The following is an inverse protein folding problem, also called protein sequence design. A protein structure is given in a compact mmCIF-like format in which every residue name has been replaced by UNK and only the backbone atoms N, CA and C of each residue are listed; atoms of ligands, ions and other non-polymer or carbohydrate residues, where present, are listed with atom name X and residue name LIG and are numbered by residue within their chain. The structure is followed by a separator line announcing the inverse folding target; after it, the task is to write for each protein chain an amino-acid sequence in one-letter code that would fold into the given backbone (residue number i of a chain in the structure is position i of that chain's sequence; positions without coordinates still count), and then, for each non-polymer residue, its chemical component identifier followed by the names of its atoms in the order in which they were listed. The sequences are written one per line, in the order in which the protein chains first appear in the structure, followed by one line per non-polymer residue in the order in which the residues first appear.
data_IF_593570980244
#
_entry.id   IF_593570980244
#
_cell.length_a   1.000
_cell.length_b   1.000
_cell.length_c   1.000
_cell.angle_alpha   90.00
_cell.angle_beta   90.00
_cell.angle_gamma   90.00
#
_symmetry.space_group_name_H-M   'P 1'
#
loop_
_entity.id
_entity.type
_entity.pdbx_description
1 polymer ?
#
# COMPACT_ATOMS: atom_id res chain seq x y z
N UNK A 1 -40.21 -13.57 -26.14
CA UNK A 1 -39.62 -15.16 -25.36
C UNK A 1 -39.03 -14.82 -24.27
N UNK A 2 -39.85 -14.59 -22.67
CA UNK A 2 -38.79 -15.00 -21.40
C UNK A 2 -38.36 -16.01 -21.32
N UNK A 3 -37.30 -16.47 -21.99
CA UNK A 3 -36.59 -17.81 -21.39
C UNK A 3 -35.89 -17.79 -20.02
N UNK A 4 -37.18 -18.95 -18.79
CA UNK A 4 -36.96 -18.98 -17.53
C UNK A 4 -35.74 -19.63 -17.94
N UNK A 5 -34.59 -19.58 -16.82
CA UNK A 5 -33.43 -19.95 -16.78
C UNK A 5 -33.44 -21.19 -16.43
N UNK A 6 -32.54 -22.54 -17.39
CA UNK A 6 -32.77 -24.35 -15.89
C UNK A 6 -33.25 -23.70 -14.62
N UNK A 7 -33.18 -24.70 -14.04
CA UNK A 7 -33.30 -24.79 -12.84
C UNK A 7 -31.44 -25.57 -12.47
N UNK A 8 -31.44 -24.63 -11.30
CA UNK A 8 -29.74 -25.26 -10.88
C UNK A 8 -29.08 -24.29 -9.95
N UNK A 9 -27.99 -24.86 -10.05
CA UNK A 9 -26.86 -24.21 -8.57
C UNK A 9 -25.98 -23.11 -9.68
N UNK A 10 -26.50 -21.76 -8.95
CA UNK A 10 -25.29 -20.83 -10.25
C UNK A 10 -24.39 -20.39 -9.13
N UNK A 11 -23.21 -19.68 -10.11
CA UNK A 11 -22.00 -18.91 -9.43
C UNK A 11 -22.47 -17.96 -8.50
N UNK A 12 -21.81 -18.06 -7.87
CA UNK A 12 -21.89 -16.74 -6.78
C UNK A 12 -20.95 -16.08 -6.54
N UNK A 13 -21.12 -14.90 -6.63
CA UNK A 13 -19.70 -14.19 -6.06
C UNK A 13 -19.14 -14.31 -4.59
N UNK A 14 -18.54 -13.62 -4.25
CA UNK A 14 -17.59 -14.34 -3.52
C UNK A 14 -18.43 -13.09 -2.21
N UNK A 15 -18.35 -13.25 -0.97
CA UNK A 15 -18.63 -12.37 -0.12
C UNK A 15 -17.87 -12.91 1.09
N UNK A 16 -17.32 -11.66 1.72
CA UNK A 16 -16.64 -11.96 3.02
C UNK A 16 -17.63 -12.54 4.40
N UNK A 17 -17.04 -14.14 4.58
CA UNK A 17 -17.86 -14.59 6.08
C UNK A 17 -18.32 -13.96 7.03
N UNK A 18 -18.74 -14.11 8.31
CA UNK A 18 -18.88 -13.19 9.31
C UNK A 18 -17.65 -12.97 10.13
N UNK A 19 -17.66 -12.01 10.35
CA UNK A 19 -15.97 -11.62 11.19
C UNK A 19 -14.73 -11.30 10.59
N UNK A 20 -14.89 -11.58 9.03
CA UNK A 20 -13.98 -10.96 8.19
C UNK A 20 -13.89 -9.62 8.34
N UNK A 21 -12.26 -8.83 8.19
CA UNK A 21 -12.36 -7.53 7.72
C UNK A 21 -11.51 -7.75 6.21
N UNK A 22 -12.24 -6.72 5.82
CA UNK A 22 -11.98 -6.26 4.25
C UNK A 22 -10.82 -5.26 4.26
N UNK A 23 -9.77 -5.35 3.92
CA UNK A 23 -8.25 -4.44 3.98
C UNK A 23 -8.25 -3.78 2.53
N UNK A 24 -8.18 -2.65 2.09
CA UNK A 24 -8.10 -1.98 0.92
C UNK A 24 -6.35 -1.60 1.08
N UNK A 25 -5.60 -2.07 0.85
CA UNK A 25 -4.32 -1.72 0.42
C UNK A 25 -3.59 -0.54 -0.27
N UNK A 26 -3.64 0.61 0.15
CA UNK A 26 -3.00 1.42 -0.98
C UNK A 26 -1.68 2.30 -0.72
N UNK A 27 -1.11 2.29 -2.14
CA UNK A 27 0.27 2.78 -2.11
C UNK A 27 -0.20 4.25 -2.80
N UNK A 28 0.73 5.12 -1.30
CA UNK A 28 0.76 6.60 -1.74
C UNK A 28 0.63 6.85 -3.09
N UNK A 29 0.21 8.69 -3.32
CA UNK A 29 -0.24 8.75 -4.32
C UNK A 29 2.33 9.06 -5.01
N UNK A 30 2.31 9.62 -6.10
CA UNK A 30 3.88 9.99 -6.69
C UNK A 30 4.14 11.11 -5.50
N UNK A 31 5.09 10.65 -4.62
CA UNK A 31 5.88 11.98 -4.15
C UNK A 31 6.93 12.35 -4.86
N UNK A 32 7.32 13.91 -4.41
CA UNK A 32 8.52 14.57 -4.82
C UNK A 32 9.72 14.23 -5.73
N UNK A 33 10.55 14.21 -6.48
CA UNK A 33 11.34 13.70 -7.25
C UNK A 33 12.79 13.76 -6.29
N UNK A 34 13.41 12.71 -6.41
CA UNK A 34 15.03 12.43 -5.17
C UNK A 34 15.79 13.71 -6.21
N UNK A 35 16.63 14.39 -5.74
CA UNK A 35 17.63 15.21 -6.36
C UNK A 35 18.84 14.81 -5.52
N UNK A 36 20.12 14.49 -6.21
CA UNK A 36 21.39 14.20 -5.42
C UNK A 36 21.70 15.34 -4.61
N UNK A 37 21.58 16.90 -4.45
CA UNK A 37 22.08 17.57 -4.06
C UNK A 37 21.10 18.12 -2.79
N UNK A 38 19.79 17.97 -2.87
CA UNK A 38 18.65 18.27 -2.09
C UNK A 38 17.76 16.78 -1.51
N UNK A 39 18.49 16.37 -0.33
CA UNK A 39 18.02 15.34 0.23
C UNK A 39 16.65 15.70 0.46
N UNK A 40 15.21 14.83 0.77
CA UNK A 40 14.18 14.75 1.20
C UNK A 40 14.24 15.07 2.86
N UNK A 41 13.50 15.71 3.05
CA UNK A 41 13.54 16.06 4.66
C UNK A 41 13.13 14.99 5.46
N UNK A 42 13.54 14.58 6.67
CA UNK A 42 13.48 13.05 7.74
C UNK A 42 12.26 13.51 8.78
N UNK A 43 11.52 12.35 8.76
CA UNK A 43 10.56 12.05 9.71
C UNK A 43 10.75 10.88 10.28
N UNK A 44 11.35 11.16 11.80
CA UNK A 44 11.98 10.03 12.56
C UNK A 44 13.04 8.39 12.01
N UNK A 45 13.81 9.51 11.30
CA UNK A 45 14.85 9.07 10.30
C UNK A 45 14.58 8.87 8.56
N UNK A 46 13.43 8.26 8.25
CA UNK A 46 12.86 8.45 6.81
C UNK A 46 12.69 9.34 6.41
N UNK A 47 13.27 9.43 4.85
CA UNK A 47 12.71 10.22 4.03
C UNK A 47 11.17 10.24 4.26
N UNK A 48 11.07 11.81 4.43
CA UNK A 48 9.46 12.46 4.07
C UNK A 48 9.19 13.27 3.17
N UNK A 49 9.34 13.04 1.85
CA UNK A 49 8.59 13.91 0.76
C UNK A 49 7.00 13.93 1.04
N UNK A 50 7.04 15.54 0.31
CA UNK A 50 5.53 15.62 0.45
C UNK A 50 5.02 14.77 -0.75
N UNK A 51 3.40 14.87 -1.47
CA UNK A 51 2.82 14.51 -2.91
C UNK A 51 3.50 15.50 -3.43
N UNK A 52 3.86 15.01 -5.19
CA UNK A 52 3.71 16.02 -6.05
C UNK A 52 2.83 15.97 -6.59
N UNK A 53 2.75 17.45 -7.68
CA UNK A 53 1.35 17.52 -8.33
C UNK A 53 0.37 16.41 -9.14
N UNK A 54 1.32 15.12 -9.63
CA UNK A 54 0.90 14.03 -9.64
C UNK A 54 0.05 13.47 -9.15
N UNK A 55 0.75 13.17 -7.76
CA UNK A 55 0.32 12.35 -6.84
C UNK A 55 -0.73 13.37 -6.22
N UNK A 56 -0.71 14.63 -5.90
CA UNK A 56 -2.17 14.58 -5.51
C UNK A 56 -3.02 14.38 -6.21
N UNK A 57 -3.69 14.55 -7.91
CA UNK A 57 -4.11 14.21 -8.62
C UNK A 57 -4.52 12.48 -8.33
N UNK A 58 -3.93 12.21 -8.36
CA UNK A 58 -3.67 10.56 -7.98
C UNK A 58 -4.71 10.30 -6.67
N UNK A 59 -4.61 11.04 -5.73
CA UNK A 59 -5.45 11.20 -4.37
C UNK A 59 -6.80 11.12 -4.18
N UNK A 60 -6.84 12.42 -5.10
CA UNK A 60 -8.17 13.06 -5.80
C UNK A 60 -9.15 11.77 -6.71
N UNK A 61 -8.25 11.42 -6.88
CA UNK A 61 -9.06 10.08 -7.93
C UNK A 61 -9.42 8.84 -7.36
N UNK A 62 -8.83 8.41 -5.99
CA UNK A 62 -8.51 7.45 -5.49
C UNK A 62 -9.43 7.86 -4.03
N UNK A 63 -10.09 8.97 -3.81
CA UNK A 63 -11.00 9.31 -3.30
C UNK A 63 -12.32 9.32 -3.89
N UNK A 64 -12.25 9.93 -4.63
CA UNK A 64 -13.51 9.80 -5.49
C UNK A 64 -14.10 8.34 -5.89
N UNK A 65 -13.31 7.09 -6.41
CA UNK A 65 -13.34 5.81 -6.74
C UNK A 65 -13.84 5.36 -5.22
N UNK A 66 -13.40 5.47 -4.06
CA UNK A 66 -13.31 4.78 -2.74
C UNK A 66 -14.72 5.85 -2.11
N UNK A 67 -14.79 6.84 -2.38
CA UNK A 67 -16.00 7.45 -1.52
C UNK A 67 -17.66 7.12 -1.99
N UNK A 68 -17.39 6.29 -2.89
CA UNK A 68 -18.78 5.50 -2.86
C UNK A 68 -18.96 3.70 -2.48
N UNK A 69 -18.04 3.76 -1.79
CA UNK A 69 -17.81 1.92 -1.28
C UNK A 69 -18.29 2.42 0.38
N UNK A 70 -18.82 1.60 1.06
CA UNK A 70 -18.93 1.49 2.58
C UNK A 70 -17.64 1.38 3.06
N UNK A 71 -16.97 2.53 4.01
CA UNK A 71 -15.66 2.59 4.47
C UNK A 71 -15.58 2.91 5.71
N UNK A 72 -15.24 1.89 6.98
CA UNK A 72 -15.57 2.29 8.05
C UNK A 72 -14.42 2.60 8.96
N UNK A 73 -13.15 2.65 8.46
CA UNK A 73 -11.59 3.22 9.07
C UNK A 73 -10.66 3.40 7.98
N UNK A 74 -10.10 4.65 8.12
CA UNK A 74 -8.81 4.94 7.44
C UNK A 74 -8.12 4.82 8.58
N UNK A 75 -6.49 4.27 7.72
CA UNK A 75 -5.13 3.74 8.57
C UNK A 75 -4.07 4.88 7.43
N UNK A 76 -3.37 5.71 8.18
CA UNK A 76 -2.23 6.26 7.30
C UNK A 76 -0.79 5.81 8.56
N UNK A 77 0.15 5.65 7.57
CA UNK A 77 1.63 5.80 8.30
C UNK A 77 1.49 7.23 8.97
N UNK A 78 3.17 7.31 9.46
CA UNK A 78 3.41 8.32 10.40
C UNK A 78 4.33 9.75 9.09
N UNK A 79 4.21 9.33 7.43
CA UNK A 79 4.81 10.03 6.70
C UNK A 79 3.63 10.44 5.88
N UNK A 80 4.13 12.08 5.45
CA UNK A 80 3.31 13.14 5.09
C UNK A 80 2.63 12.49 3.76
N UNK A 81 3.18 12.28 2.53
CA UNK A 81 2.58 11.46 1.99
C UNK A 81 1.34 10.46 1.71
N UNK A 82 1.39 9.38 2.24
CA UNK A 82 0.47 8.98 3.25
C UNK A 82 -1.19 9.59 4.35
N UNK A 83 -0.85 10.51 4.55
CA UNK A 83 -1.98 11.89 5.24
C UNK A 83 -1.92 12.40 3.61
N UNK A 84 -1.57 12.74 3.09
CA UNK A 84 -1.80 13.41 2.06
C UNK A 84 -2.44 12.61 0.90
N UNK A 85 -2.72 11.62 1.01
CA UNK A 85 -3.09 10.54 -0.02
C UNK A 85 -4.44 9.73 0.04
N UNK A 86 -4.29 10.15 1.52
CA UNK A 86 -5.83 9.55 2.31
C UNK A 86 -6.88 11.00 2.33
N UNK A 87 -5.89 12.12 2.16
CA UNK A 87 -6.79 13.13 2.56
C UNK A 87 -8.12 13.42 1.80
N UNK A 88 -8.16 13.24 0.63
CA UNK A 88 -9.65 13.38 -0.08
C UNK A 88 -10.74 12.30 -0.07
N UNK A 89 -10.44 11.19 0.54
CA UNK A 89 -11.21 10.48 0.63
C UNK A 89 -11.78 10.66 1.68
N UNK A 90 -10.77 11.11 3.11
CA UNK A 90 -11.04 11.33 4.67
C UNK A 90 -12.50 12.44 4.27
N UNK A 91 -11.86 13.66 4.39
CA UNK A 91 -13.12 14.57 3.46
C UNK A 91 -14.50 14.53 3.00
N UNK A 92 -14.45 13.49 2.02
CA UNK A 92 -15.28 13.03 1.22
C UNK A 92 -16.03 11.62 2.31
N UNK A 93 -15.93 11.52 2.95
CA UNK A 93 -16.92 10.17 3.64
C UNK A 93 -17.01 10.96 5.07
N UNK A 94 -15.98 11.76 6.10
CA UNK A 94 -16.13 12.47 7.46
C UNK A 94 -15.04 11.32 8.54
N UNK A 95 -14.44 10.64 7.67
CA UNK A 95 -13.47 9.63 8.86
C UNK A 95 -12.74 10.71 9.34
N UNK A 96 -11.87 10.18 10.37
CA UNK A 96 -10.55 10.89 10.46
C UNK A 96 -9.64 10.06 10.69
N UNK A 97 -8.25 10.05 9.60
CA UNK A 97 -7.42 9.00 9.33
C UNK A 97 -6.37 8.18 11.02
N UNK A 98 -6.79 7.02 11.04
CA UNK A 98 -5.68 6.50 12.12
C UNK A 98 -4.22 6.50 12.04
N UNK A 99 -3.21 6.68 12.47
CA UNK A 99 -2.02 6.53 11.94
C UNK A 99 -1.56 5.00 12.63
N UNK A 100 -0.85 4.54 12.14
CA UNK A 100 -0.46 3.04 12.24
C UNK A 100 1.47 3.05 12.27
N UNK A 101 2.08 3.31 12.89
CA UNK A 101 3.75 3.51 12.81
C UNK A 101 4.27 2.34 12.41
N UNK A 102 4.02 1.12 12.24
CA UNK A 102 4.43 -0.09 12.18
C UNK A 102 4.19 -0.39 10.45
N UNK A 103 3.35 0.16 9.92
CA UNK A 103 3.04 0.08 8.27
C UNK A 103 4.17 1.21 7.51
N UNK A 104 5.36 2.42 8.42
CA UNK A 104 5.65 2.75 7.79
C UNK A 104 6.97 1.59 6.71
N UNK A 105 6.89 2.63 5.42
CA UNK A 105 7.95 1.75 4.46
C UNK A 105 9.26 1.49 5.54
N UNK A 106 9.97 0.90 4.55
CA UNK A 106 11.00 -0.15 5.08
C UNK A 106 12.56 0.93 5.45
N UNK A 107 12.79 0.72 6.88
CA UNK A 107 14.14 1.94 6.87
C UNK A 107 15.18 1.56 5.88
N UNK A 108 15.23 2.62 4.94
CA UNK A 108 16.64 2.31 4.39
C UNK A 108 18.03 2.54 4.36
N UNK A 109 18.00 3.07 5.77
CA UNK A 109 19.66 2.86 5.98
C UNK A 109 20.36 4.28 5.67
N UNK A 110 21.42 4.37 5.10
CA UNK A 110 22.41 5.19 4.50
C UNK A 110 21.62 5.56 2.89
N UNK A 111 20.32 5.14 2.60
CA UNK A 111 19.88 5.23 1.59
C UNK A 111 18.57 6.54 1.60
N UNK A 112 18.20 6.70 2.80
CA UNK A 112 17.20 7.37 2.90
C UNK A 112 17.76 9.02 2.46
N UNK A 113 16.19 9.61 2.64
CA UNK A 113 16.39 10.91 2.28
C UNK A 113 16.60 10.75 0.53
N UNK A 114 15.79 10.26 -0.56
CA UNK A 114 15.64 10.06 -1.77
C UNK A 114 17.31 9.19 -2.32
N UNK A 115 18.23 8.78 -1.87
CA UNK A 115 19.35 8.60 -1.74
C UNK A 115 18.91 6.97 -2.85
N UNK A 116 17.97 6.12 -2.35
CA UNK A 116 17.43 5.20 -2.94
C UNK A 116 17.09 5.38 -4.11
N UNK A 117 16.54 6.39 -4.84
CA UNK A 117 16.11 6.51 -6.07
C UNK A 117 16.98 7.00 -6.82
N UNK A 118 18.40 7.89 -6.55
CA UNK A 118 19.48 8.19 -7.07
C UNK A 118 20.49 6.97 -7.37
N UNK A 119 20.59 5.81 -6.42
CA UNK A 119 21.31 4.78 -6.38
C UNK A 119 20.61 3.76 -7.62
N UNK A 120 19.68 4.04 -7.26
CA UNK A 120 18.76 2.89 -8.70
C UNK A 120 18.92 3.59 -9.96
N UNK A 121 18.74 5.25 -10.17
CA UNK A 121 18.85 5.91 -11.54
C UNK A 121 20.47 5.84 -12.08
N UNK A 122 21.01 5.47 -11.29
CA UNK A 122 23.04 5.61 -11.35
C UNK A 122 23.67 3.60 -11.17
N UNK A 123 22.38 2.59 -11.11
CA UNK A 123 22.35 1.34 -11.40
C UNK A 123 23.85 0.88 -10.16
N UNK A 124 23.54 1.37 -9.46
CA UNK A 124 24.11 1.11 -7.93
C UNK A 124 24.36 -0.84 -7.72
N UNK A 125 25.76 -1.42 -7.64
CA UNK A 125 25.65 -2.55 -7.71
C UNK A 125 25.07 -3.06 -6.42
N UNK A 126 24.83 -2.19 -5.27
CA UNK A 126 24.07 -2.88 -4.39
C UNK A 126 22.04 -2.41 -4.36
N UNK A 127 21.72 -1.90 -5.38
CA UNK A 127 20.41 -1.90 -5.89
C UNK A 127 19.94 -3.40 -6.55
N UNK A 128 20.88 -3.61 -7.78
CA UNK A 128 20.82 -4.75 -8.03
C UNK A 128 21.17 -6.23 -7.48
N UNK A 129 21.67 -6.10 -6.25
CA UNK A 129 21.44 -7.10 -5.17
C UNK A 129 19.95 -6.93 -4.07
N UNK A 130 19.58 -6.12 -4.29
CA UNK A 130 18.48 -5.61 -3.51
C UNK A 130 17.35 -6.95 -4.09
N UNK A 131 17.18 -6.84 -5.38
CA UNK A 131 15.98 -7.55 -6.58
C UNK A 131 16.87 -9.13 -6.66
N UNK A 132 18.17 -9.62 -6.55
CA UNK A 132 18.83 -10.90 -6.68
C UNK A 132 18.21 -11.22 -5.47
N UNK A 133 18.42 -10.96 -4.15
CA UNK A 133 18.68 -11.09 -2.80
C UNK A 133 17.13 -11.34 -2.14
N UNK A 134 16.48 -10.69 -2.80
CA UNK A 134 15.24 -10.41 -2.14
C UNK A 134 14.99 -9.80 -1.07
N UNK A 135 15.94 -8.59 -0.49
CA UNK A 135 15.67 -8.39 0.52
C UNK A 135 16.77 -6.69 0.69
N UNK A 136 15.84 -5.68 1.59
CA UNK A 136 16.41 -4.81 2.18
C UNK A 136 17.53 -4.40 2.63
N UNK A 137 18.00 -5.03 3.46
CA UNK A 137 18.98 -5.20 4.38
C UNK A 137 20.30 -5.36 3.81
N UNK A 138 20.45 -5.20 2.12
CA UNK A 138 21.89 -5.03 1.82
C UNK A 138 22.68 -4.30 2.05
N UNK A 139 21.14 -2.87 2.03
CA UNK A 139 21.46 -1.37 1.94
C UNK A 139 22.07 -1.35 3.20
N UNK A 140 23.41 -0.55 3.59
CA UNK A 140 24.10 -0.35 4.66
C UNK A 140 23.23 0.13 5.82
N UNK A 141 23.29 -0.49 6.79
CA UNK A 141 22.59 0.54 7.91
C UNK A 141 20.57 0.14 7.96
N UNK A 142 20.69 -0.38 6.75
CA UNK A 142 19.10 -0.36 6.53
C UNK A 142 18.35 -1.19 7.63
N UNK A 143 17.24 -1.48 8.17
CA UNK A 143 16.29 -1.92 8.52
C UNK A 143 16.63 -3.97 8.37
N UNK A 144 16.69 -4.69 9.12
CA UNK A 144 17.11 -5.63 9.67
C UNK A 144 15.69 -6.41 8.48
N UNK A 145 15.69 -7.65 7.49
CA UNK A 145 14.49 -8.41 6.79
C UNK A 145 13.51 -8.96 7.95
N UNK A 146 13.96 -9.73 8.93
CA UNK A 146 13.19 -10.25 9.84
C UNK A 146 12.46 -8.80 10.92
N UNK A 147 13.01 -8.18 11.06
CA UNK A 147 12.72 -6.78 11.96
C UNK A 147 10.88 -6.35 11.25
N UNK A 148 11.51 -5.98 9.70
CA UNK A 148 10.40 -5.08 8.97
C UNK A 148 9.44 -5.88 8.85
N UNK A 149 9.39 -7.63 8.35
CA UNK A 149 8.40 -8.56 8.16
C UNK A 149 7.65 -8.12 9.69
N UNK A 150 8.27 -8.73 10.93
CA UNK A 150 7.94 -8.41 11.72
C UNK A 150 7.00 -7.55 12.48
N UNK A 151 7.39 -6.43 12.26
CA UNK A 151 6.45 -4.77 12.09
C UNK A 151 5.15 -4.78 11.27
N UNK A 152 5.56 -4.84 10.17
CA UNK A 152 4.39 -5.04 9.10
C UNK A 152 3.87 -5.56 9.35
N UNK A 153 3.71 -7.32 9.80
CA UNK A 153 2.80 -8.37 10.62
C UNK A 153 1.93 -7.78 11.11
N UNK A 154 2.21 -7.40 12.73
CA UNK A 154 1.99 -6.59 13.69
C UNK A 154 0.76 -5.66 13.54
N UNK A 155 1.35 -4.71 13.00
CA UNK A 155 0.52 -3.87 12.15
C UNK A 155 -0.68 -3.87 11.72
N UNK A 156 -0.87 -4.74 10.31
CA UNK A 156 -1.76 -5.50 10.04
C UNK A 156 -2.36 -5.90 10.69
N UNK A 157 -1.96 -7.11 11.80
CA UNK A 157 -3.17 -8.31 12.80
C UNK A 157 -3.66 -6.82 13.45
N UNK A 158 -3.15 -5.71 13.77
CA UNK A 158 -4.09 -4.71 14.73
C UNK A 158 -5.38 -4.50 14.53
N UNK A 159 -5.17 -4.22 13.21
CA UNK A 159 -5.87 -3.32 12.24
C UNK A 159 -7.03 -4.27 11.88
N UNK A 160 -6.46 -5.48 11.97
CA UNK A 160 -7.46 -6.45 11.58
C UNK A 160 -8.51 -7.00 12.23
N UNK A 161 -7.77 -7.22 13.67
CA UNK A 161 -8.36 -7.98 14.97
C UNK A 161 -9.31 -6.80 15.67
N UNK A 162 -8.88 -5.20 15.21
CA UNK A 162 -9.96 -3.74 15.32
C UNK A 162 -11.33 -3.60 14.49
N UNK A 163 -11.31 -4.55 13.55
CA UNK A 163 -12.47 -4.48 12.38
C UNK A 163 -12.99 -5.17 12.16
N UNK A 164 -13.92 -6.52 12.80
CA UNK A 164 -14.36 -7.71 12.42
C UNK A 164 -15.69 -7.49 11.50
N UNK A 165 -15.60 -7.82 10.25
CA UNK A 165 -17.38 -7.53 9.60
C UNK A 165 -16.55 -5.95 8.91
N UNK A 166 -16.05 -5.23 8.81
CA UNK A 166 -15.43 -4.21 8.50
C UNK A 166 -14.52 -3.86 6.94
N UNK A 167 -14.86 -2.99 6.67
CA UNK A 167 -14.00 -2.64 5.47
C UNK A 167 -13.10 -1.47 5.85
N UNK A 168 -11.43 -1.53 5.88
CA UNK A 168 -10.60 -0.42 6.18
C UNK A 168 -9.77 0.14 4.73
N UNK A 169 -9.60 1.02 4.68
CA UNK A 169 -8.48 1.89 3.91
C UNK A 169 -7.75 1.73 4.69
N UNK A 170 -6.27 0.89 4.26
CA UNK A 170 -4.92 1.34 4.73
C UNK A 170 -3.86 1.87 3.56
N UNK A 171 -3.51 3.25 3.54
CA UNK A 171 -2.45 3.61 3.02
C UNK A 171 -1.19 3.92 3.46
N UNK A 172 0.01 2.93 2.63
CA UNK A 172 0.76 2.71 3.04
C UNK A 172 2.08 2.84 1.52
N UNK A 173 3.12 1.99 1.55
CA UNK A 173 4.03 2.42 0.83
C UNK A 173 4.11 0.93 0.12
N UNK A 174 5.01 0.62 -0.82
CA UNK A 174 5.32 -0.07 -2.27
C UNK A 174 6.19 -1.43 -1.17
N UNK A 175 7.02 -1.58 -0.47
CA UNK A 175 7.52 -2.22 0.52
C UNK A 175 6.72 -2.84 0.96
N UNK A 176 6.10 -2.54 1.96
CA UNK A 176 5.04 -2.77 2.82
C UNK A 176 4.13 -3.57 2.06
N UNK A 177 3.07 -2.81 1.00
CA UNK A 177 2.48 -4.27 0.64
C UNK A 177 2.75 -5.27 0.08
N UNK A 178 4.07 -5.34 -0.97
CA UNK A 178 5.09 -6.00 -1.15
C UNK A 178 5.34 -7.33 -0.20
N UNK A 179 5.48 -6.94 1.53
CA UNK A 179 6.18 -7.53 2.30
C UNK A 179 4.65 -8.17 2.78
N UNK A 180 3.49 -7.27 3.15
CA UNK A 180 2.61 -7.90 3.37
C UNK A 180 1.81 -9.34 2.58
N UNK A 181 1.85 -9.00 0.89
CA UNK A 181 1.53 -9.50 0.04
C UNK A 181 2.33 -11.09 -0.14
N UNK A 182 3.70 -10.80 -0.08
CA UNK A 182 4.66 -12.61 0.39
C UNK A 182 4.25 -13.06 1.50
N UNK A 183 4.04 -12.29 2.77
CA UNK A 183 3.09 -12.96 4.04
C UNK A 183 1.84 -13.87 3.89
N UNK A 184 1.19 -13.22 3.34
CA UNK A 184 -0.56 -13.67 3.21
C UNK A 184 -0.37 -14.66 1.76
N UNK A 185 0.44 -14.68 0.54
CA UNK A 185 0.51 -15.90 -0.46
C UNK A 185 0.93 -17.20 -0.13
N UNK A 186 2.29 -16.96 0.01
CA UNK A 186 3.63 -17.42 0.50
C UNK A 186 4.43 -17.57 -1.03
N UNK A 187 3.98 -16.89 -1.41
CA UNK A 187 4.87 -15.98 -2.92
C UNK A 187 6.41 -15.83 -2.44
N UNK A 188 7.29 -15.69 -3.24
CA UNK A 188 9.17 -14.94 -3.10
C UNK A 188 8.49 -13.73 -2.58
N UNK A 189 9.42 -13.38 -1.60
CA UNK A 189 9.45 -11.87 -1.02
C UNK A 189 9.17 -10.48 -2.19
N UNK A 190 9.87 -10.20 -3.38
CA UNK A 190 9.45 -9.85 -3.73
C UNK A 190 8.47 -9.90 -4.99
N UNK A 191 7.58 -10.71 -5.28
CA UNK A 191 7.23 -11.19 -6.36
C UNK A 191 5.99 -10.14 -6.37
N UNK A 192 5.18 -9.11 -5.02
CA UNK A 192 4.63 -8.28 -5.36
C UNK A 192 5.28 -6.90 -5.44
N UNK A 193 6.54 -6.98 -4.91
CA UNK A 193 7.10 -5.60 -5.45
C UNK A 193 6.95 -4.69 -6.88
N UNK A 194 6.40 -3.22 -6.40
CA UNK A 194 6.45 -2.19 -7.19
C UNK A 194 4.65 -2.14 -7.51
N UNK A 195 3.95 -2.49 -6.53
CA UNK A 195 2.41 -2.12 -6.77
C UNK A 195 2.77 0.08 -6.95
N UNK A 196 2.05 0.19 -8.25
CA UNK A 196 1.98 1.43 -8.75
C UNK A 196 1.45 2.44 -7.80
N UNK A 197 1.42 3.90 -7.68
CA UNK A 197 1.59 4.98 -6.87
C UNK A 197 -0.20 5.29 -6.81
N UNK A 198 -1.07 5.05 -6.02
CA UNK A 198 -2.19 5.09 -5.55
C UNK A 198 -3.03 4.25 -6.02
N UNK A 199 -2.27 3.05 -6.27
CA UNK A 199 -2.77 1.74 -6.38
C UNK A 199 -3.70 0.58 -5.72
N UNK A 200 -4.61 -0.11 -5.52
CA UNK A 200 -5.54 -0.58 -4.72
C UNK A 200 -5.37 -1.92 -4.70
N UNK A 201 -4.88 -2.84 -3.49
CA UNK A 201 -4.87 -4.09 -3.54
C UNK A 201 -5.54 -4.30 -2.42
N UNK A 202 -6.34 -5.60 -2.48
CA UNK A 202 -7.56 -6.35 -1.60
C UNK A 202 -7.15 -7.40 -1.31
N UNK A 203 -7.13 -7.71 0.12
CA UNK A 203 -7.57 -8.90 1.03
C UNK A 203 -8.37 -8.67 1.73
N UNK A 204 -8.67 -10.10 2.35
CA UNK A 204 -10.00 -9.83 3.15
C UNK A 204 -9.53 -11.11 3.88
N UNK A 205 -9.03 -10.15 5.44
CA UNK A 205 -9.06 -11.50 6.51
C UNK A 205 -10.00 -12.35 7.62
N UNK A 206 -9.54 -13.38 7.33
CA UNK A 206 -10.86 -14.10 8.20
C UNK A 206 -10.07 -14.75 9.26
N UNK A 207 -10.90 -15.51 9.99
CA UNK A 207 -10.09 -15.97 11.45
C UNK A 207 -8.79 -17.19 11.02
N UNK A 208 -9.45 -17.65 10.47
CA UNK A 208 -7.87 -18.40 10.28
C UNK A 208 -7.20 -18.43 8.99
N UNK A 209 -7.69 -17.62 7.97
CA UNK A 209 -6.40 -17.34 6.96
C UNK A 209 -7.24 -15.91 6.42
N UNK A 210 -5.76 -15.33 5.86
CA UNK A 210 -6.04 -13.89 4.64
C UNK A 210 -5.82 -14.40 3.30
N UNK A 211 -7.22 -13.43 2.41
CA UNK A 211 -6.77 -14.29 1.13
C UNK A 211 -6.38 -12.58 -0.01
N UNK A 212 -5.37 -13.23 -0.74
CA UNK A 212 -5.36 -12.12 -1.65
C UNK A 212 -6.84 -11.56 -2.78
N UNK A 213 -7.07 -10.75 -3.00
CA UNK A 213 -8.56 -10.73 -3.89
C UNK A 213 -8.22 -10.18 -5.39
N UNK A 214 -7.58 -8.90 -5.36
CA UNK A 214 -6.88 -7.82 -6.17
C UNK A 214 -5.51 -7.49 -5.88
N UNK A 215 -4.84 -6.88 -7.07
CA UNK A 215 -3.08 -6.69 -6.50
C UNK A 215 -3.18 -5.48 -7.44
N UNK A 216 -2.73 -4.23 -7.25
CA UNK A 216 -2.18 -2.96 -8.14
C UNK A 216 -3.42 -2.65 -8.66
N UNK A 217 -4.38 -2.53 -8.55
CA UNK A 217 -6.05 -1.80 -9.52
C UNK A 217 -5.48 -0.87 -9.27
N UNK A 218 -5.45 0.05 -10.51
CA UNK A 218 -5.14 1.09 -10.88
C UNK A 218 -6.02 1.96 -12.10
N UNK A 219 -7.47 1.17 -12.11
CA UNK A 219 -8.34 1.06 -12.77
C UNK A 219 -9.27 2.58 -12.34
N UNK A 220 -9.16 3.32 -11.35
CA UNK A 220 -9.70 4.75 -11.79
C UNK A 220 -8.31 5.77 -11.83
N UNK A 221 -6.90 5.52 -12.01
CA UNK A 221 -6.12 6.31 -12.78
C UNK A 221 -5.98 6.75 -14.55
N UNK A 222 -6.64 5.45 -14.84
CA UNK A 222 -7.20 5.71 -16.62
C UNK A 222 -6.85 6.95 -16.86
N UNK A 223 -7.80 7.62 -16.53
CA UNK A 223 -7.68 9.60 -17.35
C UNK A 223 -6.29 10.14 -17.22
N UNK A 224 -5.30 10.17 -16.40
CA UNK A 224 -3.78 10.10 -15.93
C UNK A 224 -3.00 9.64 -17.16
N UNK A 225 -3.56 7.87 -17.01
CA UNK A 225 -2.50 7.19 -17.83
C UNK A 225 -2.64 7.92 -19.23
N UNK A 226 -3.48 8.15 -19.72
CA UNK A 226 -3.95 8.35 -21.18
C UNK A 226 -3.77 9.41 -21.72
N UNK A 227 -3.13 10.87 -20.64
CA UNK A 227 -2.69 12.00 -20.97
C UNK A 227 -1.30 12.18 -20.87
N UNK A 228 -0.60 10.93 -20.30
CA UNK A 228 0.65 11.26 -20.72
C UNK A 228 1.23 10.74 -21.62
#
# INVERSE_FOLDING_TARGET
MTTTPPEGFRQHRFTPPPGATTVLLVRHGESWPAHPDRPFPLRDGHGDPPLDPVGVEQAQLLGERLSTEKIDAIYVTTLARTHETAAPLAERIGLTPIEEPDLREVFLGDWEGGEFRVRAANNDPIFARIWTEERWDVIPNAEKQDVFEQRVWNGFSRIVAAHPDQRVVVVSHGGVIGQLLHHITGARRFAFSGADNASISEVVAMPERVILRRYNDVAHLLPLLQAS
#
